data_IF_981528940070
#
_entry.id   IF_981528940070
#
_cell.length_a   1.000
_cell.length_b   1.000
_cell.length_c   1.000
_cell.angle_alpha   90.00
_cell.angle_beta   90.00
_cell.angle_gamma   90.00
#
_symmetry.space_group_name_H-M   'P 1'
#
loop_
_entity.id
_entity.type
_entity.pdbx_description
1 polymer ?
#
# COMPACT_ATOMS: atom_id res chain seq x y z
N UNK A 1 13.27 -21.42 -19.77
CA UNK A 1 12.11 -22.46 -19.08
C UNK A 1 11.48 -23.55 -19.11
N UNK A 2 11.40 -23.86 -20.50
CA UNK A 2 11.19 -25.43 -20.93
C UNK A 2 12.01 -26.37 -20.64
N UNK A 3 13.45 -25.62 -20.43
CA UNK A 3 14.47 -26.88 -19.81
C UNK A 3 14.13 -27.11 -18.51
N UNK A 4 13.43 -26.59 -17.66
CA UNK A 4 13.51 -26.65 -16.07
C UNK A 4 11.76 -27.25 -16.06
N UNK A 5 10.78 -27.30 -17.06
CA UNK A 5 9.53 -27.71 -17.26
C UNK A 5 8.73 -27.56 -15.96
N UNK A 6 8.53 -25.74 -15.88
CA UNK A 6 8.09 -25.55 -14.58
C UNK A 6 6.21 -25.96 -14.20
N UNK A 7 5.87 -26.73 -13.60
CA UNK A 7 4.09 -26.75 -13.75
C UNK A 7 3.48 -25.70 -13.43
N UNK A 8 4.05 -24.56 -13.00
CA UNK A 8 3.23 -23.05 -12.91
C UNK A 8 4.11 -21.79 -12.85
N UNK A 9 4.16 -21.01 -13.76
CA UNK A 9 4.84 -19.77 -13.59
C UNK A 9 3.75 -18.96 -12.85
N UNK A 10 4.44 -17.97 -11.64
CA UNK A 10 3.39 -17.16 -11.11
C UNK A 10 4.05 -15.44 -11.46
N UNK A 11 3.24 -14.69 -12.23
CA UNK A 11 3.55 -13.25 -12.73
C UNK A 11 3.13 -12.43 -11.83
N UNK A 12 4.06 -11.67 -11.02
CA UNK A 12 3.25 -9.90 -10.23
C UNK A 12 3.81 -9.03 -10.44
N UNK A 13 3.27 -8.43 -10.23
CA UNK A 13 4.12 -6.80 -10.34
C UNK A 13 4.83 -6.31 -8.57
N UNK A 14 5.86 -5.21 -8.92
CA UNK A 14 5.96 -4.64 -7.49
C UNK A 14 4.87 -4.27 -6.74
N UNK A 15 4.92 -5.08 -5.18
CA UNK A 15 3.62 -4.81 -4.54
C UNK A 15 4.36 -4.44 -3.06
N UNK A 16 5.40 -4.11 -2.66
CA UNK A 16 5.85 -3.40 -1.56
C UNK A 16 6.49 -2.15 -1.92
N UNK A 17 6.03 -0.90 -1.40
CA UNK A 17 7.60 0.52 -1.95
C UNK A 17 8.64 -0.27 -1.51
N UNK A 18 9.60 -0.46 -3.17
CA UNK A 18 11.20 -0.43 -3.14
C UNK A 18 11.63 0.52 -2.24
N UNK A 19 13.23 0.12 -1.59
CA UNK A 19 14.01 1.35 -1.48
C UNK A 19 14.28 2.39 -2.31
N UNK A 20 13.96 2.04 -3.75
CA UNK A 20 14.13 2.64 -4.67
C UNK A 20 12.93 3.47 -5.42
N UNK A 21 12.56 4.36 -6.20
CA UNK A 21 11.80 4.56 -6.59
C UNK A 21 11.24 4.22 -7.94
N UNK A 22 10.66 2.47 -7.82
CA UNK A 22 10.44 2.04 -8.78
C UNK A 22 8.83 1.84 -8.51
N UNK A 23 8.28 1.64 -9.77
CA UNK A 23 6.90 1.56 -9.43
C UNK A 23 6.20 0.22 -10.16
N UNK A 24 5.17 -0.34 -9.32
CA UNK A 24 4.04 -1.30 -10.16
C UNK A 24 4.20 -1.16 -11.82
N UNK A 25 4.23 -2.18 -12.58
CA UNK A 25 3.36 -1.98 -14.01
C UNK A 25 2.26 -2.57 -13.72
N UNK A 26 1.37 -2.06 -14.89
CA UNK A 26 -0.03 -2.18 -14.95
C UNK A 26 -0.55 -3.66 -15.69
N UNK A 27 -1.85 -4.25 -15.77
CA UNK A 27 -1.88 -5.07 -15.69
C UNK A 27 -2.04 -5.85 -17.46
N UNK A 28 -1.97 -5.08 -18.05
CA UNK A 28 -2.31 -4.84 -19.69
C UNK A 28 -0.65 -5.23 -19.75
N UNK A 29 0.43 -4.74 -19.24
CA UNK A 29 1.75 -4.41 -19.31
C UNK A 29 2.49 -6.12 -19.24
N UNK A 30 1.44 -6.65 -17.33
CA UNK A 30 2.05 -8.09 -17.36
C UNK A 30 1.32 -9.13 -18.41
N UNK A 31 0.57 -8.20 -18.84
CA UNK A 31 -0.09 -9.29 -19.68
C UNK A 31 0.93 -9.09 -21.32
N UNK A 32 1.07 -8.23 -21.67
CA UNK A 32 2.24 -8.42 -22.99
C UNK A 32 3.13 -8.86 -22.76
N UNK A 33 4.18 -8.77 -21.52
CA UNK A 33 5.17 -9.10 -20.72
C UNK A 33 4.78 -11.00 -20.87
N UNK A 34 4.15 -11.89 -20.55
CA UNK A 34 3.13 -12.90 -20.31
C UNK A 34 3.00 -13.69 -21.69
N UNK A 35 3.15 -12.87 -23.04
CA UNK A 35 3.02 -13.48 -24.32
C UNK A 35 4.46 -14.32 -24.79
N UNK A 36 5.36 -13.76 -24.18
CA UNK A 36 6.91 -14.39 -24.01
C UNK A 36 7.29 -16.09 -23.17
N UNK A 37 5.93 -16.30 -22.88
CA UNK A 37 5.48 -17.86 -21.97
C UNK A 37 5.01 -18.52 -22.34
N UNK A 38 4.93 -18.45 -23.82
CA UNK A 38 3.94 -19.59 -24.96
C UNK A 38 4.24 -21.25 -24.15
N UNK A 39 3.04 -21.48 -24.81
CA UNK A 39 3.20 -23.09 -23.91
C UNK A 39 3.18 -23.39 -22.36
N UNK A 40 3.22 -22.59 -21.85
CA UNK A 40 3.44 -22.66 -20.58
C UNK A 40 1.92 -22.50 -19.28
N UNK A 41 2.30 -23.42 -18.36
CA UNK A 41 0.86 -22.59 -17.49
C UNK A 41 1.64 -21.05 -16.73
N UNK A 42 0.99 -20.14 -17.09
CA UNK A 42 0.87 -18.84 -16.44
C UNK A 42 -0.01 -18.36 -15.51
N UNK A 43 -0.18 -18.14 -14.13
CA UNK A 43 -0.99 -17.25 -13.70
C UNK A 43 -0.28 -16.16 -13.04
N UNK A 44 -1.03 -14.99 -13.70
CA UNK A 44 -1.19 -13.63 -13.24
C UNK A 44 -1.50 -13.10 -12.05
N UNK A 45 -0.66 -12.86 -11.48
CA UNK A 45 -0.91 -12.38 -9.51
C UNK A 45 -1.64 -10.74 -10.00
N UNK A 46 -2.30 -10.57 -10.07
CA UNK A 46 -2.28 -9.35 -9.51
C UNK A 46 -3.40 -8.77 -8.45
N UNK A 47 -3.40 -7.49 -7.65
CA UNK A 47 -3.98 -6.80 -7.05
C UNK A 47 -5.47 -6.46 -7.72
N UNK A 48 -6.36 -7.17 -7.04
CA UNK A 48 -7.35 -6.68 -7.69
C UNK A 48 -7.51 -5.25 -7.08
N UNK A 49 -8.09 -3.96 -7.44
CA UNK A 49 -8.78 -3.05 -6.88
C UNK A 49 -9.45 -3.08 -5.63
N UNK A 50 -9.26 -3.80 -4.82
CA UNK A 50 -9.66 -4.39 -3.77
C UNK A 50 -9.79 -2.65 -2.41
N UNK A 51 -10.65 -1.77 -3.01
CA UNK A 51 -11.24 -0.50 -2.34
C UNK A 51 -11.97 -1.40 -0.78
N UNK A 52 -11.21 -1.77 -0.49
CA UNK A 52 -11.37 -2.15 1.06
C UNK A 52 -12.27 -0.74 1.78
N UNK A 53 -13.75 -1.09 2.34
CA UNK A 53 -13.96 0.47 3.02
C UNK A 53 -13.19 1.01 3.88
N UNK A 54 -13.19 2.07 3.91
CA UNK A 54 -12.35 3.19 4.22
C UNK A 54 -12.91 3.24 5.95
N UNK A 55 -12.24 3.16 7.18
CA UNK A 55 -12.63 2.41 8.06
C UNK A 55 -12.77 4.20 9.21
N UNK A 56 -13.55 4.50 9.92
CA UNK A 56 -13.78 5.30 10.68
C UNK A 56 -13.36 4.98 11.91
N UNK A 57 -12.66 6.23 12.27
CA UNK A 57 -11.31 5.96 14.07
C UNK A 57 -12.39 7.21 14.61
N UNK A 58 -12.60 7.54 15.53
CA UNK A 58 -12.73 8.30 16.65
C UNK A 58 -11.21 8.72 16.91
N UNK A 59 -11.08 10.08 17.58
CA UNK A 59 -9.85 10.68 18.07
C UNK A 59 -8.90 10.10 19.01
N UNK A 60 -9.40 9.08 19.75
CA UNK A 60 -8.79 7.90 20.56
C UNK A 60 -7.75 6.98 20.12
N UNK A 61 -9.03 6.30 19.48
CA UNK A 61 -8.73 5.42 18.44
C UNK A 61 -7.69 5.65 17.91
N UNK A 62 -7.31 6.68 17.00
CA UNK A 62 -6.27 7.04 16.01
C UNK A 62 -4.84 7.39 17.26
N UNK A 63 -5.30 8.37 18.07
CA UNK A 63 -4.10 7.94 19.10
C UNK A 63 -3.31 6.67 19.66
N UNK A 64 -4.35 5.74 20.06
CA UNK A 64 -4.08 4.65 20.18
C UNK A 64 -3.45 3.80 18.85
N UNK A 65 -4.01 3.91 18.16
CA UNK A 65 -3.38 3.52 16.51
C UNK A 65 -1.61 3.93 16.29
N UNK A 66 -1.64 5.11 16.20
CA UNK A 66 -0.36 5.98 16.35
C UNK A 66 0.68 5.66 17.69
N UNK A 67 0.38 5.34 18.78
CA UNK A 67 1.43 4.79 19.63
C UNK A 67 1.62 3.56 19.61
N UNK A 68 0.97 2.48 18.85
CA UNK A 68 1.46 1.47 18.45
C UNK A 68 2.25 1.16 17.16
N UNK A 69 2.05 1.55 16.27
CA UNK A 69 2.64 1.94 14.92
C UNK A 69 2.21 3.56 14.14
N UNK A 70 3.37 4.57 14.21
CA UNK A 70 2.83 4.99 12.92
C UNK A 70 2.81 4.81 11.82
N UNK A 71 1.25 5.85 10.95
CA UNK A 71 1.32 5.46 9.78
C UNK A 71 1.64 6.38 9.06
N UNK A 72 1.99 5.85 7.77
CA UNK A 72 2.37 6.46 6.76
C UNK A 72 0.90 7.15 6.14
N UNK A 73 1.67 8.60 5.40
CA UNK A 73 0.32 8.93 4.56
C UNK A 73 -0.48 8.27 3.55
N UNK A 74 0.26 7.54 2.88
CA UNK A 74 -0.59 6.63 2.39
C UNK A 74 -1.58 5.64 2.66
N UNK A 75 -0.76 5.32 4.18
CA UNK A 75 -1.77 4.15 5.25
C UNK A 75 -2.89 4.79 5.38
N UNK A 76 -2.85 6.16 5.85
CA UNK A 76 -4.14 6.98 6.16
C UNK A 76 -4.86 7.51 4.72
N UNK A 77 -4.52 7.13 3.44
CA UNK A 77 -5.12 8.14 2.58
C UNK A 77 -6.03 6.69 2.05
N UNK A 78 -5.77 5.56 2.29
CA UNK A 78 -6.13 4.50 1.82
C UNK A 78 -7.26 3.73 3.09
N UNK A 79 -6.59 3.69 4.70
CA UNK A 79 -7.30 3.08 5.26
C UNK A 79 -8.06 4.33 5.90
N UNK A 80 -8.29 5.56 6.10
CA UNK A 80 -9.10 6.28 6.45
C UNK A 80 -10.58 6.82 5.98
N UNK A 81 -11.44 6.77 6.54
CA UNK A 81 -12.84 7.85 6.09
C UNK A 81 -12.71 9.23 6.16
N UNK A 82 -13.39 10.24 5.51
CA UNK A 82 -13.28 11.62 5.88
C UNK A 82 -13.47 11.65 7.33
N UNK A 83 -14.39 11.11 7.97
CA UNK A 83 -14.55 12.12 8.90
C UNK A 83 -13.41 11.58 10.48
N UNK A 84 -12.47 10.51 9.79
CA UNK A 84 -11.17 10.44 10.79
C UNK A 84 -10.46 11.38 10.21
N UNK A 85 -10.03 11.90 8.91
CA UNK A 85 -9.03 12.79 8.67
C UNK A 85 -9.45 13.98 9.04
N UNK A 86 -10.68 14.42 8.88
CA UNK A 86 -11.09 15.95 10.59
C UNK A 86 -10.49 15.22 11.42
N UNK A 87 -10.96 14.18 12.54
CA UNK A 87 -10.35 14.31 13.76
C UNK A 87 -8.62 14.10 13.54
N UNK A 88 -8.09 13.83 12.63
CA UNK A 88 -6.74 13.40 12.46
C UNK A 88 -6.23 14.66 12.44
N UNK A 89 -7.03 15.92 11.53
CA UNK A 89 -6.41 17.14 11.13
C UNK A 89 -6.40 18.22 12.61
N UNK A 90 -7.88 18.16 13.42
CA UNK A 90 -7.97 18.25 14.74
C UNK A 90 -6.58 18.21 15.83
N UNK A 91 -6.32 16.54 15.90
CA UNK A 91 -5.23 16.16 16.58
C UNK A 91 -3.99 16.58 16.07
N UNK A 92 -3.64 16.91 14.98
CA UNK A 92 -2.70 18.28 14.23
C UNK A 92 -2.05 19.48 14.72
N UNK A 93 -3.88 20.15 14.39
CA UNK A 93 -3.68 21.50 14.59
C UNK A 93 -3.80 21.83 16.44
N UNK A 94 -4.03 20.68 17.36
CA UNK A 94 -3.72 20.74 18.70
C UNK A 94 -2.42 20.62 19.03
N UNK A 95 -1.48 20.16 18.39
CA UNK A 95 -0.08 19.39 18.29
C UNK A 95 0.14 18.31 19.20
N UNK A 96 -1.08 16.95 18.88
CA UNK A 96 -1.10 16.01 19.73
C UNK A 96 -0.42 15.00 18.67
N UNK A 97 -0.36 15.12 17.71
CA UNK A 97 0.48 14.81 17.03
C UNK A 97 1.49 15.22 15.87
N UNK A 98 2.32 14.68 15.40
CA UNK A 98 3.29 15.62 14.57
C UNK A 98 4.08 14.45 13.35
N UNK A 99 4.18 14.97 12.22
CA UNK A 99 4.96 14.55 10.84
C UNK A 99 6.30 14.20 10.80
N UNK A 100 6.53 12.66 11.13
CA UNK A 100 8.02 12.84 10.93
C UNK A 100 8.50 12.21 9.23
N UNK A 101 9.28 12.43 8.98
CA UNK A 101 10.11 12.43 7.71
C UNK A 101 10.57 10.97 7.72
N UNK A 102 10.74 9.65 7.64
CA UNK A 102 11.87 8.72 7.50
C UNK A 102 11.98 8.33 5.87
N UNK A 103 13.41 8.52 5.52
CA UNK A 103 14.03 8.07 4.30
C UNK A 103 12.93 8.14 3.42
N UNK A 104 12.29 9.67 2.92
CA UNK A 104 11.76 10.12 2.02
C UNK A 104 9.97 9.79 2.48
N UNK A 105 9.58 9.18 3.26
CA UNK A 105 8.12 8.90 3.86
C UNK A 105 7.61 9.46 4.76
N UNK A 106 6.16 10.34 4.89
CA UNK A 106 6.06 11.24 6.10
C UNK A 106 4.87 10.03 7.12
N UNK A 107 5.17 9.92 8.19
CA UNK A 107 4.48 9.12 9.13
C UNK A 107 4.03 9.83 9.84
N UNK A 108 2.59 10.29 10.10
CA UNK A 108 1.95 10.88 11.64
C UNK A 108 2.70 9.65 13.12
N UNK A 109 2.79 10.75 13.82
CA UNK A 109 2.83 9.87 14.72
C UNK A 109 2.78 11.05 16.18
N UNK A 110 2.55 10.08 17.38
CA UNK A 110 1.82 10.84 18.89
C UNK A 110 2.98 11.38 19.34
N UNK A 111 3.32 12.68 19.46
CA UNK A 111 4.38 13.54 20.49
C UNK A 111 4.54 13.07 21.06
#
# INVERSE_FOLDING_TARGET
LRKIRPDRIDVGTIDRPPAYAVRGVSIERLVELTSALEGLHVNIAYRKNYDAPKRRFSEEEILELLKRRPQSTEDVAFCFDEQSLVCLNRLLAEKRLHVKNIAGVDFYKVV
#
